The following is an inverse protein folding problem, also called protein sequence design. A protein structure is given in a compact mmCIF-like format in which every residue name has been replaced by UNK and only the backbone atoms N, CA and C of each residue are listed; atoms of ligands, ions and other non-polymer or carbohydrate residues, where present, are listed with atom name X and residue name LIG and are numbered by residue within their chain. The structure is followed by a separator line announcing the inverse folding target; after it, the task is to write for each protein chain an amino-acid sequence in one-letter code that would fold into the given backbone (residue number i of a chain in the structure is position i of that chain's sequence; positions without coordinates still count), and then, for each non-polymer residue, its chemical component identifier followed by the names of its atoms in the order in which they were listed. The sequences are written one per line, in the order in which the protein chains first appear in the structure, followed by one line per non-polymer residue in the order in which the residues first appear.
data_IF_288903725261
#
_entry.id   IF_288903725261
#
_cell.length_a   1.000
_cell.length_b   1.000
_cell.length_c   1.000
_cell.angle_alpha   90.00
_cell.angle_beta   90.00
_cell.angle_gamma   90.00
#
_symmetry.space_group_name_H-M   'P 1'
#
loop_
_entity.id
_entity.type
_entity.pdbx_description
1 polymer ?
#
# COMPACT_ATOMS: atom_id res chain seq x y z
N UNK A 1 -1.19 21.59 1.23
CA UNK A 1 0.20 20.29 1.79
C UNK A 1 -0.63 18.46 1.27
N UNK A 2 0.78 18.25 0.55
CA UNK A 2 0.15 16.97 -0.16
C UNK A 2 0.51 15.98 1.14
N UNK A 3 -0.77 15.42 1.62
CA UNK A 3 -0.19 14.09 2.30
C UNK A 3 1.12 13.20 1.41
N UNK A 4 1.45 13.07 1.41
CA UNK A 4 2.45 11.86 0.89
C UNK A 4 2.26 11.11 1.55
N UNK A 5 1.73 9.73 1.06
CA UNK A 5 1.06 8.49 1.35
C UNK A 5 2.45 7.89 1.26
N UNK A 6 2.76 7.86 2.74
CA UNK A 6 4.03 7.00 3.09
C UNK A 6 4.05 5.83 3.48
N UNK A 7 4.08 5.11 2.25
CA UNK A 7 3.56 3.28 2.57
C UNK A 7 4.54 2.75 3.36
N UNK A 8 4.53 2.18 4.30
CA UNK A 8 5.57 1.27 5.45
C UNK A 8 5.40 -0.16 5.25
N UNK A 9 6.88 -0.42 5.43
CA UNK A 9 6.45 -1.59 5.70
C UNK A 9 5.36 -2.78 6.51
N UNK A 10 4.79 -3.60 6.45
CA UNK A 10 3.40 -4.37 7.32
C UNK A 10 1.88 -3.64 6.92
N UNK A 11 2.03 -2.02 6.04
CA UNK A 11 0.90 -1.73 5.38
C UNK A 11 -0.02 -2.78 4.21
N UNK A 12 -1.41 -2.35 4.31
CA UNK A 12 -1.89 -2.95 3.54
C UNK A 12 -2.71 -2.41 2.25
N UNK A 13 -2.29 -2.71 1.21
CA UNK A 13 -2.93 -1.72 0.20
C UNK A 13 -3.40 -2.92 -0.67
N UNK A 14 -4.27 -1.59 -1.52
CA UNK A 14 -5.22 -2.43 -2.51
C UNK A 14 -4.93 -2.18 -3.64
N UNK A 15 -4.60 -2.67 -4.65
CA UNK A 15 -4.68 -2.53 -6.38
C UNK A 15 -5.81 -2.99 -7.33
N UNK A 16 -6.17 -2.29 -8.09
CA UNK A 16 -7.60 -2.31 -8.78
C UNK A 16 -7.68 -3.57 -9.69
N UNK A 17 -6.10 -4.05 -10.49
CA UNK A 17 -5.75 -5.14 -10.75
C UNK A 17 -5.56 -6.35 -10.07
N UNK A 18 -5.03 -5.97 -8.73
CA UNK A 18 -4.46 -7.44 -8.05
C UNK A 18 -5.23 -7.61 -6.59
N UNK A 19 -5.74 -6.64 -6.58
CA UNK A 19 -6.45 -7.04 -5.31
C UNK A 19 -5.58 -6.32 -4.01
N UNK A 20 -5.72 -7.09 -2.96
CA UNK A 20 -5.08 -6.80 -1.82
C UNK A 20 -3.68 -7.39 -1.77
N UNK A 21 -3.23 -6.25 -1.27
CA UNK A 21 -1.32 -6.63 -0.76
C UNK A 21 -1.11 -6.13 -0.06
N UNK A 22 0.14 -6.72 0.52
CA UNK A 22 0.74 -6.60 2.10
C UNK A 22 2.34 -6.36 1.56
N UNK A 23 2.55 -4.62 1.93
CA UNK A 23 4.06 -4.05 1.90
C UNK A 23 5.01 -4.62 2.52
N UNK A 24 6.17 -5.63 2.01
CA UNK A 24 7.06 -6.25 2.44
C UNK A 24 8.53 -5.55 2.84
N UNK A 25 8.56 -4.62 1.26
CA UNK A 25 10.11 -3.57 1.49
C UNK A 25 9.36 -2.80 0.74
N UNK A 26 10.00 -1.40 1.63
CA UNK A 26 9.99 0.17 0.84
C UNK A 26 11.72 0.51 0.38
N UNK A 27 12.10 0.51 -0.69
CA UNK A 27 12.68 1.14 -1.13
C UNK A 27 12.78 2.34 -2.09
N UNK A 28 13.88 3.73 -1.39
CA UNK A 28 13.70 4.52 -2.65
C UNK A 28 13.33 5.72 -1.59
N UNK A 29 14.05 6.84 -1.90
CA UNK A 29 13.57 8.54 -1.60
C UNK A 29 12.76 9.60 -2.19
N UNK A 30 12.31 10.14 -1.88
CA UNK A 30 11.36 11.64 -2.36
C UNK A 30 10.73 10.79 -3.52
N UNK A 31 10.63 11.40 -4.97
CA UNK A 31 10.18 10.92 -6.02
C UNK A 31 10.28 9.27 -6.91
N UNK A 32 11.50 8.85 -6.44
CA UNK A 32 11.40 7.61 -6.96
C UNK A 32 11.24 6.66 -5.50
N UNK A 33 10.13 7.07 -4.72
CA UNK A 33 9.88 5.52 -3.71
C UNK A 33 9.49 4.49 -5.02
N UNK A 34 9.95 3.27 -4.24
CA UNK A 34 9.27 1.85 -4.72
C UNK A 34 9.23 1.11 -3.38
N UNK A 35 8.12 0.37 -3.54
CA UNK A 35 7.61 -0.27 -2.71
C UNK A 35 7.33 -1.71 -3.39
N UNK A 36 7.72 -2.63 -2.21
CA UNK A 36 7.85 -4.35 -2.65
C UNK A 36 6.24 -4.95 -2.04
N UNK A 37 5.63 -4.52 -2.83
CA UNK A 37 4.42 -5.67 -2.76
C UNK A 37 3.64 -6.85 -2.48
N UNK A 38 3.23 -7.75 -2.07
CA UNK A 38 3.01 -9.34 -1.93
C UNK A 38 1.66 -9.42 -2.02
N UNK A 39 0.91 -9.31 -3.36
CA UNK A 39 -0.24 -10.03 -3.55
C UNK A 39 -0.41 -10.98 -3.18
N UNK A 40 -1.63 -11.30 -2.08
CA UNK A 40 -2.38 -12.57 -1.70
C UNK A 40 -3.42 -13.03 -2.40
N UNK A 41 -3.58 -12.14 -3.31
CA UNK A 41 -4.40 -13.40 -4.68
C UNK A 41 -3.93 -14.01 -5.26
N UNK A 42 -2.81 -13.66 -5.65
CA UNK A 42 -1.59 -14.34 -6.89
C UNK A 42 -0.13 -14.71 -6.14
N UNK A 43 -0.31 -14.55 -4.64
CA UNK A 43 0.73 -14.95 -4.04
C UNK A 43 2.33 -14.76 -4.82
N UNK A 44 2.33 -13.60 -5.65
CA UNK A 44 3.30 -12.68 -6.35
C UNK A 44 3.66 -11.59 -5.52
N UNK A 45 4.98 -11.74 -5.48
CA UNK A 45 5.82 -10.21 -5.21
C UNK A 45 5.97 -9.58 -6.06
N UNK A 46 5.58 -8.17 -6.50
CA UNK A 46 6.00 -6.75 -7.04
C UNK A 46 6.40 -5.94 -6.82
N UNK A 47 7.37 -5.44 -7.32
CA UNK A 47 7.93 -3.72 -7.12
C UNK A 47 7.00 -2.98 -7.67
N UNK A 48 6.53 -1.72 -7.10
CA UNK A 48 5.62 -0.97 -7.54
C UNK A 48 6.31 0.62 -7.18
N UNK A 49 6.43 1.30 -7.83
CA UNK A 49 6.76 3.01 -7.84
C UNK A 49 5.44 3.47 -7.55
N UNK A 50 5.70 4.55 -6.09
CA UNK A 50 4.83 4.67 -5.61
C UNK A 50 3.76 5.65 -6.69
N UNK A 51 4.71 6.40 -7.48
CA UNK A 51 4.80 7.52 -8.91
C UNK A 51 3.63 6.95 -10.14
N UNK A 52 3.65 5.79 -10.05
CA UNK A 52 3.11 5.22 -11.11
C UNK A 52 1.71 4.05 -10.93
N UNK A 53 2.39 3.50 -9.33
CA UNK A 53 1.27 2.55 -8.88
C UNK A 53 -0.30 3.01 -8.39
N UNK A 54 -0.36 4.00 -8.02
CA UNK A 54 -1.79 5.17 -7.44
C UNK A 54 -2.89 3.59 -6.39
N UNK A 55 -1.31 3.47 -5.70
CA UNK A 55 -1.79 1.89 -4.52
C UNK A 55 -3.05 3.20 -3.65
N UNK A 56 -3.89 2.26 -3.12
CA UNK A 56 -4.95 2.79 -2.56
C UNK A 56 -4.42 2.26 -1.30
N UNK A 57 -4.08 2.81 0.17
CA UNK A 57 -3.89 2.26 1.21
C UNK A 57 -5.51 1.67 1.45
N UNK A 58 -5.36 0.25 1.85
CA UNK A 58 -6.71 -0.27 3.05
C UNK A 58 -5.83 0.26 4.31
N UNK A 59 -6.26 1.60 4.49
CA UNK A 59 -6.71 1.50 6.57
C UNK A 59 -7.84 1.24 6.39
N UNK A 60 -7.64 0.08 7.69
CA UNK A 60 -8.29 -0.39 8.32
C UNK A 60 -9.29 0.91 9.05
N UNK A 61 -10.20 0.44 8.07
CA UNK A 61 -11.23 1.59 8.72
C UNK A 61 -11.43 0.75 10.31
N UNK A 62 -11.17 1.10 11.05
CA UNK A 62 -10.95 1.10 12.16
C UNK A 62 -12.83 1.66 12.51
N UNK A 63 -13.73 0.26 12.58
CA UNK A 63 -14.79 0.74 12.52
C UNK A 63 -15.33 1.57 13.94
N UNK A 64 -16.03 2.53 13.00
CA UNK A 64 -16.71 3.32 13.93
C UNK A 64 -17.13 2.59 15.22
N UNK A 65 -16.35 2.61 16.67
CA UNK A 65 -16.96 2.04 17.43
C UNK A 65 -17.50 3.31 18.65
N UNK A 66 -18.22 4.26 17.95
CA UNK A 66 -19.52 4.57 19.02
C UNK A 66 -20.43 3.23 18.78
N UNK A 67 -20.56 2.71 20.62
CA UNK A 67 -22.09 2.92 20.71
C UNK A 67 -22.10 3.12 22.12
N UNK A 68 -22.72 4.18 22.21
CA UNK A 68 -23.68 4.25 23.50
C UNK A 68 -23.22 4.15 25.38
#
# INVERSE_FOLDING_TARGET
MAREEVFRVGDRVNHKTFGDGLVLETSGGGDNKSVVVSFSSDKSQRKLMLRFAKLSKVEREEAEVEPV
#
